data_IF_607693030648
#
_entry.id   IF_607693030648
#
_cell.length_a   1.000
_cell.length_b   1.000
_cell.length_c   1.000
_cell.angle_alpha   90.00
_cell.angle_beta   90.00
_cell.angle_gamma   90.00
#
_symmetry.space_group_name_H-M   'P 1'
#
loop_
_entity.id
_entity.type
_entity.pdbx_description
1 polymer ?
#
# COMPACT_ATOMS: atom_id res chain seq x y z
N UNK A 1 3.03 4.81 -63.10
CA UNK A 1 1.56 4.52 -63.46
C UNK A 1 0.98 4.99 -62.00
N UNK A 2 0.30 6.09 -61.54
CA UNK A 2 -0.34 5.99 -60.40
C UNK A 2 -1.98 6.33 -60.73
N UNK A 3 -2.81 4.94 -59.95
CA UNK A 3 -3.82 4.30 -60.22
C UNK A 3 -4.65 5.62 -59.10
N UNK A 4 -5.27 6.46 -59.56
CA UNK A 4 -6.72 7.69 -58.85
C UNK A 4 -7.69 6.43 -58.45
N UNK A 5 -8.23 6.24 -56.76
CA UNK A 5 -9.40 5.75 -56.87
C UNK A 5 -10.38 6.97 -56.63
N UNK A 6 -11.43 6.82 -57.21
CA UNK A 6 -12.64 7.71 -57.27
C UNK A 6 -13.55 7.01 -56.19
N UNK A 7 -13.83 7.62 -55.33
CA UNK A 7 -15.11 7.30 -54.43
C UNK A 7 -16.01 8.14 -54.66
N UNK A 8 -17.47 7.43 -55.40
CA UNK A 8 -19.08 7.72 -55.88
C UNK A 8 -19.80 7.74 -54.55
N UNK A 9 -20.44 8.61 -54.54
CA UNK A 9 -21.49 9.38 -53.25
C UNK A 9 -22.61 8.02 -53.54
N UNK A 10 -23.86 7.93 -52.82
CA UNK A 10 -25.07 8.15 -52.70
C UNK A 10 -25.82 7.60 -50.85
N UNK A 11 -26.74 8.88 -50.91
CA UNK A 11 -27.82 8.67 -49.42
C UNK A 11 -28.95 7.53 -49.75
N UNK A 12 -29.47 7.93 -48.42
CA UNK A 12 -30.95 7.03 -48.75
C UNK A 12 -31.02 5.59 -47.65
N UNK A 13 -32.31 5.96 -46.47
CA UNK A 13 -33.25 6.28 -46.24
C UNK A 13 -33.57 6.07 -45.01
N UNK A 14 -34.73 7.29 -44.49
CA UNK A 14 -35.18 7.35 -43.44
C UNK A 14 -36.60 6.41 -43.51
N UNK A 15 -36.89 5.99 -42.57
CA UNK A 15 -38.13 5.44 -41.83
C UNK A 15 -38.82 6.16 -40.81
N UNK A 16 -39.62 6.59 -41.08
CA UNK A 16 -40.35 7.03 -39.82
C UNK A 16 -41.71 6.36 -39.93
N UNK A 17 -42.24 5.63 -38.47
CA UNK A 17 -43.33 5.31 -38.54
C UNK A 17 -43.35 4.55 -37.10
N UNK A 18 -43.91 5.07 -35.86
CA UNK A 18 -45.23 5.97 -35.56
C UNK A 18 -46.14 5.70 -34.32
N UNK A 19 -46.41 6.75 -33.92
CA UNK A 19 -47.28 6.62 -32.58
C UNK A 19 -47.94 5.98 -31.72
N UNK A 20 -47.80 5.65 -30.65
CA UNK A 20 -49.03 5.38 -29.88
C UNK A 20 -48.88 5.83 -28.69
N UNK A 21 -49.60 7.17 -28.35
CA UNK A 21 -50.05 7.81 -27.20
C UNK A 21 -51.07 7.27 -26.80
N UNK A 22 -50.70 6.54 -24.87
CA UNK A 22 -51.56 6.29 -23.86
C UNK A 22 -51.01 7.26 -22.70
N UNK A 23 -51.93 8.34 -22.29
CA UNK A 23 -51.95 9.24 -21.19
C UNK A 23 -52.55 8.67 -20.14
N UNK A 24 -51.18 8.23 -19.17
CA UNK A 24 -52.12 8.25 -17.68
C UNK A 24 -51.53 9.07 -17.13
N UNK A 25 -51.96 10.24 -16.57
CA UNK A 25 -51.61 11.03 -14.98
C UNK A 25 -51.11 10.39 -13.88
N UNK A 26 -49.96 10.50 -13.30
CA UNK A 26 -50.36 10.65 -11.79
C UNK A 26 -48.93 11.39 -11.38
N UNK A 27 -49.63 12.69 -10.80
CA UNK A 27 -48.38 13.45 -10.23
C UNK A 27 -47.86 12.98 -9.23
N UNK A 28 -46.69 12.32 -8.80
CA UNK A 28 -45.94 12.61 -7.79
C UNK A 28 -44.70 13.47 -7.70
N UNK A 29 -44.77 14.36 -7.18
CA UNK A 29 -43.86 15.26 -6.83
C UNK A 29 -42.33 14.49 -6.04
N UNK A 30 -41.33 14.00 -7.24
CA UNK A 30 -40.73 13.42 -6.33
C UNK A 30 -39.35 14.76 -5.94
N UNK A 31 -39.73 14.79 -4.68
CA UNK A 31 -38.50 15.33 -3.89
C UNK A 31 -37.15 15.03 -4.12
N UNK A 32 -35.89 15.31 -4.63
CA UNK A 32 -34.89 14.99 -4.40
C UNK A 32 -34.51 14.02 -3.03
N UNK A 33 -34.79 12.82 -3.78
CA UNK A 33 -33.82 12.18 -2.60
C UNK A 33 -32.28 12.88 -1.63
N UNK A 34 -32.56 13.09 -0.55
CA UNK A 34 -31.70 13.83 0.00
C UNK A 34 -30.77 12.24 0.42
N UNK A 35 -29.50 12.31 -0.09
CA UNK A 35 -28.72 11.35 0.32
C UNK A 35 -28.10 11.77 1.57
N UNK A 36 -29.35 10.28 2.26
CA UNK A 36 -29.03 10.36 3.69
C UNK A 36 -27.22 9.73 4.12
N UNK A 37 -26.41 10.81 4.36
CA UNK A 37 -25.17 10.73 4.93
C UNK A 37 -25.40 10.29 5.66
N UNK A 38 -25.17 9.02 5.55
CA UNK A 38 -24.72 7.89 6.49
C UNK A 38 -23.77 8.10 6.88
N UNK A 39 -23.70 8.35 8.20
CA UNK A 39 -22.71 8.79 9.35
C UNK A 39 -22.07 7.98 9.41
N UNK A 40 -21.04 7.27 8.56
CA UNK A 40 -20.23 6.34 9.45
C UNK A 40 -19.25 7.18 10.49
N UNK A 41 -20.19 6.19 11.93
CA UNK A 41 -19.94 6.62 12.71
C UNK A 41 -18.27 5.53 12.53
N UNK A 42 -17.19 7.12 12.36
CA UNK A 42 -15.92 6.46 12.49
C UNK A 42 -16.05 6.17 14.68
N UNK A 43 -16.12 4.39 13.94
CA UNK A 43 -15.90 4.42 15.66
C UNK A 43 -14.24 4.18 16.02
N UNK A 44 -13.89 5.40 16.35
CA UNK A 44 -12.74 5.14 17.14
C UNK A 44 -12.18 4.13 17.71
N UNK A 45 -11.60 3.19 16.94
CA UNK A 45 -10.97 2.19 17.62
C UNK A 45 -9.89 2.64 19.21
N UNK A 46 -10.74 2.04 20.31
CA UNK A 46 -9.78 2.35 21.41
C UNK A 46 -8.53 1.27 21.25
N UNK A 47 -7.47 2.54 21.87
CA UNK A 47 -6.09 2.04 21.71
C UNK A 47 -5.58 1.02 22.14
N UNK A 48 -6.26 0.40 23.30
CA UNK A 48 -5.61 -0.47 24.01
C UNK A 48 -6.22 -1.88 23.83
N UNK A 49 -6.85 -2.28 22.99
CA UNK A 49 -6.92 -3.60 22.33
C UNK A 49 -6.03 -3.96 21.18
N UNK A 50 -5.26 -3.33 20.86
CA UNK A 50 -4.81 -3.55 19.26
C UNK A 50 -3.03 -3.50 19.66
N UNK A 51 -2.42 -4.69 20.15
CA UNK A 51 -1.17 -4.94 20.71
C UNK A 51 -1.00 -6.01 19.90
N UNK A 52 -0.04 -5.48 18.93
CA UNK A 52 0.53 -6.17 17.51
C UNK A 52 1.76 -5.59 17.27
N UNK A 53 2.79 -6.56 17.33
CA UNK A 53 4.28 -6.49 16.84
C UNK A 53 4.34 -7.22 15.63
N UNK A 54 5.63 -7.17 15.13
CA UNK A 54 6.14 -7.30 14.01
C UNK A 54 6.18 -8.67 13.68
N UNK A 55 6.38 -9.37 14.52
CA UNK A 55 6.23 -11.31 14.67
C UNK A 55 5.08 -11.76 14.76
N UNK A 56 4.02 -11.06 15.04
CA UNK A 56 2.87 -11.41 15.34
C UNK A 56 2.45 -11.28 13.74
N UNK A 57 2.98 -10.22 12.92
CA UNK A 57 2.41 -10.21 11.69
C UNK A 57 2.75 -10.81 10.72
N UNK A 58 4.42 -11.32 11.02
CA UNK A 58 5.14 -11.73 10.13
C UNK A 58 4.52 -13.58 10.37
N UNK A 59 3.99 -13.95 11.07
CA UNK A 59 3.38 -15.41 11.67
C UNK A 59 1.59 -15.47 11.32
N UNK A 60 0.76 -14.55 11.48
CA UNK A 60 -0.09 -14.15 10.81
C UNK A 60 -0.61 -14.40 9.13
N UNK A 61 0.22 -13.75 8.83
CA UNK A 61 0.23 -12.78 7.40
C UNK A 61 1.08 -13.46 6.39
N UNK A 62 2.48 -13.73 6.42
CA UNK A 62 3.75 -14.28 5.60
C UNK A 62 3.24 -15.64 4.86
N UNK A 63 3.22 -15.47 3.86
CA UNK A 63 2.72 -16.64 3.28
C UNK A 63 1.08 -17.16 2.84
N UNK A 64 0.47 -16.35 3.73
CA UNK A 64 -1.10 -17.12 3.68
C UNK A 64 -1.96 -16.24 2.47
N UNK A 65 -2.89 -16.63 1.99
CA UNK A 65 -3.99 -16.33 0.92
C UNK A 65 -3.96 -15.24 1.16
N UNK A 66 -3.65 -13.86 0.21
CA UNK A 66 -4.22 -12.71 0.11
C UNK A 66 -5.98 -12.31 0.71
N UNK A 67 -6.63 -13.39 -0.07
CA UNK A 67 -8.33 -13.39 -0.07
C UNK A 67 -8.65 -13.67 1.54
N UNK A 68 -7.68 -14.36 2.06
CA UNK A 68 -8.07 -14.85 3.61
C UNK A 68 -8.36 -13.88 4.72
N UNK A 69 -7.80 -12.95 4.38
CA UNK A 69 -7.21 -12.17 5.32
C UNK A 69 -8.11 -11.14 5.79
N UNK A 70 -8.71 -11.59 7.45
CA UNK A 70 -9.97 -10.65 7.86
C UNK A 70 -9.74 -9.80 8.90
N UNK A 71 -10.51 -8.99 9.05
CA UNK A 71 -10.63 -7.96 10.45
C UNK A 71 -9.41 -8.13 11.60
N UNK A 72 -8.35 -7.51 11.96
CA UNK A 72 -8.00 -7.60 12.56
C UNK A 72 -8.71 -7.01 14.19
N UNK A 73 -10.16 -7.23 14.64
CA UNK A 73 -10.61 -7.40 15.83
C UNK A 73 -10.48 -5.70 15.88
N UNK A 74 -11.07 -4.93 14.63
CA UNK A 74 -11.87 -3.76 14.44
C UNK A 74 -10.15 -2.80 14.51
N UNK A 75 -9.23 -3.18 14.83
CA UNK A 75 -8.07 -2.31 15.10
C UNK A 75 -7.45 -1.17 13.51
N UNK A 76 -8.00 -1.75 12.25
CA UNK A 76 -7.86 -1.62 11.67
C UNK A 76 -8.88 -1.32 10.52
N UNK A 77 -8.90 -0.16 9.51
CA UNK A 77 -10.06 -0.11 8.51
C UNK A 77 -8.84 -1.05 7.72
N UNK A 78 -9.32 -2.00 6.83
CA UNK A 78 -9.04 -2.64 5.59
C UNK A 78 -9.11 -1.86 4.25
N UNK A 79 -8.89 -2.08 3.11
CA UNK A 79 -8.93 -1.43 2.29
C UNK A 79 -8.53 -2.95 0.66
N UNK A 80 -8.86 -3.24 -0.27
CA UNK A 80 -8.60 -3.81 -0.73
C UNK A 80 -8.02 -2.42 -1.98
N UNK A 81 -6.45 -2.62 -2.59
CA UNK A 81 -5.61 -1.83 -3.39
C UNK A 81 -4.55 -2.47 -4.21
N UNK A 82 -4.28 -1.69 -5.51
CA UNK A 82 -3.28 -2.12 -6.20
C UNK A 82 -2.15 -1.21 -5.90
N UNK A 83 -1.26 -2.23 -6.48
CA UNK A 83 0.06 -1.74 -6.38
C UNK A 83 1.19 -1.20 -7.62
N UNK A 84 1.35 -0.41 -7.81
CA UNK A 84 2.08 -0.09 -9.53
C UNK A 84 3.40 0.06 -9.31
N UNK A 85 4.55 -1.02 -10.09
CA UNK A 85 5.53 -1.13 -10.10
C UNK A 85 5.72 -0.50 -11.77
N UNK A 86 7.14 -0.35 -11.69
CA UNK A 86 7.98 1.12 -12.99
C UNK A 86 7.72 0.95 -14.37
N UNK A 87 7.43 -0.62 -14.70
CA UNK A 87 7.17 -1.38 -15.83
C UNK A 87 5.79 -1.40 -16.00
N UNK A 88 4.82 -0.87 -15.55
CA UNK A 88 3.26 -0.99 -15.68
C UNK A 88 2.60 -2.12 -15.27
N UNK A 89 3.92 -3.29 -14.59
CA UNK A 89 3.34 -3.96 -13.85
C UNK A 89 2.26 -3.97 -12.71
N UNK A 90 0.98 -4.56 -12.20
CA UNK A 90 0.09 -4.54 -11.03
C UNK A 90 -0.05 -5.69 -10.63
N UNK A 91 0.26 -5.24 -9.16
CA UNK A 91 -0.57 -6.89 -8.15
C UNK A 91 -1.26 -6.04 -7.06
N UNK A 92 -1.59 -7.47 -6.52
CA UNK A 92 -2.56 -7.06 -5.57
C UNK A 92 -1.93 -6.66 -3.90
N UNK A 93 -2.85 -6.19 -3.25
CA UNK A 93 -2.27 -5.33 -1.84
C UNK A 93 -3.14 -5.37 -0.95
N UNK A 94 -3.33 -5.38 -0.09
CA UNK A 94 -4.49 -4.94 1.22
C UNK A 94 -3.63 -4.03 1.90
N UNK A 95 -4.54 -2.71 2.15
CA UNK A 95 -3.90 -1.46 3.03
C UNK A 95 -4.33 -1.87 3.88
N UNK A 96 -3.51 -1.83 5.53
CA UNK A 96 -4.50 -1.68 7.00
C UNK A 96 -4.33 0.10 7.61
N UNK A 97 -5.33 0.26 8.11
CA UNK A 97 -5.20 2.30 8.27
C UNK A 97 -5.59 2.17 9.93
N UNK A 98 -4.97 2.57 10.54
CA UNK A 98 -4.99 3.40 11.60
C UNK A 98 -5.51 4.93 11.70
N UNK A 99 -6.30 5.60 12.56
CA UNK A 99 -6.59 6.95 12.30
C UNK A 99 -6.36 7.57 11.16
N UNK A 100 -6.61 6.78 9.99
CA UNK A 100 -7.14 7.52 8.76
C UNK A 100 -5.25 7.35 7.97
N UNK A 101 -4.15 7.05 8.98
CA UNK A 101 -3.25 7.09 8.66
C UNK A 101 -2.94 5.51 8.17
N UNK A 102 -1.77 5.23 7.02
CA UNK A 102 -1.20 3.64 6.94
C UNK A 102 -0.40 3.34 7.56
N UNK A 103 -0.93 2.09 8.59
CA UNK A 103 -0.06 1.45 9.37
C UNK A 103 0.45 -0.17 8.93
N UNK A 104 -0.13 -0.92 7.88
CA UNK A 104 0.92 -1.70 7.36
C UNK A 104 0.33 -1.99 6.27
N UNK A 105 0.82 -2.66 4.89
CA UNK A 105 0.40 -2.99 3.48
C UNK A 105 0.66 -4.81 3.90
N UNK A 106 -0.11 -5.33 3.09
CA UNK A 106 -0.19 -6.96 2.91
C UNK A 106 0.13 -7.30 1.19
N UNK A 107 1.31 -7.68 0.56
CA UNK A 107 1.10 -7.28 -0.70
C UNK A 107 1.59 -8.96 -1.15
N UNK A 108 1.18 -9.20 -2.65
CA UNK A 108 1.62 -10.14 -3.06
C UNK A 108 2.47 -9.61 -4.09
N UNK A 109 2.65 -10.41 -4.76
CA UNK A 109 4.19 -10.11 -5.72
C UNK A 109 3.84 -10.13 -7.44
N UNK A 110 4.13 -10.35 -8.20
CA UNK A 110 3.87 -10.03 -9.66
C UNK A 110 4.11 -11.95 -10.41
N UNK A 111 4.63 -12.89 -9.15
CA UNK A 111 4.86 -13.93 -9.63
C UNK A 111 3.81 -14.85 -8.68
N UNK A 112 3.68 -14.39 -7.55
CA UNK A 112 2.81 -15.18 -6.70
C UNK A 112 1.58 -14.17 -6.66
N UNK A 113 0.50 -14.04 -7.14
CA UNK A 113 -0.36 -13.19 -6.67
C UNK A 113 -1.70 -13.63 -5.85
N UNK A 114 -1.29 -14.59 -5.39
CA UNK A 114 -2.54 -15.53 -4.13
C UNK A 114 -1.93 -15.57 -2.67
N UNK A 115 -0.92 -15.01 -2.76
CA UNK A 115 -0.22 -15.37 -1.36
C UNK A 115 0.61 -14.09 -0.79
N UNK A 116 1.02 -13.49 0.11
CA UNK A 116 1.54 -12.81 0.82
C UNK A 116 3.02 -12.91 0.78
N UNK A 117 3.40 -12.24 -0.19
CA UNK A 117 4.92 -12.03 -0.23
C UNK A 117 5.72 -11.22 0.58
N UNK A 118 5.12 -9.95 0.82
CA UNK A 118 5.42 -8.94 1.88
C UNK A 118 4.49 -7.95 2.82
N UNK A 119 5.15 -7.66 3.58
CA UNK A 119 4.47 -6.80 4.27
C UNK A 119 5.25 -5.91 4.90
N UNK A 120 5.25 -4.78 4.59
CA UNK A 120 5.32 -3.44 4.69
C UNK A 120 4.82 -1.95 5.75
N UNK A 121 5.44 -2.28 6.81
CA UNK A 121 4.91 -1.53 8.16
C UNK A 121 5.58 -0.04 7.68
N UNK A 122 4.43 0.92 8.13
CA UNK A 122 4.92 1.90 8.58
C UNK A 122 4.31 2.76 9.46
N UNK A 123 3.78 2.42 10.62
CA UNK A 123 3.26 2.30 12.16
C UNK A 123 4.37 2.52 13.71
N UNK A 124 4.40 3.60 13.98
CA UNK A 124 5.62 3.45 15.30
C UNK A 124 5.05 2.87 16.21
N UNK A 125 3.95 2.61 16.37
CA UNK A 125 2.90 1.32 17.58
C UNK A 125 3.61 0.52 17.28
N UNK A 126 3.96 -0.12 16.03
CA UNK A 126 4.01 -1.12 15.67
C UNK A 126 5.70 -1.95 16.17
N UNK A 127 6.26 -2.41 17.33
CA UNK A 127 7.51 -2.58 17.52
C UNK A 127 7.81 -4.25 17.06
N UNK A 128 9.07 -4.36 17.36
CA UNK A 128 9.14 -6.40 17.30
C UNK A 128 9.68 -6.29 18.49
N UNK A 129 9.59 -7.54 19.48
CA UNK A 129 9.51 -8.51 20.51
C UNK A 129 10.89 -7.76 21.38
N UNK A 130 11.74 -6.92 20.57
CA UNK A 130 12.94 -6.35 21.28
C UNK A 130 12.69 -4.82 21.55
N UNK A 131 11.50 -3.85 21.02
CA UNK A 131 11.24 -2.84 20.73
C UNK A 131 11.22 -2.35 19.60
N UNK A 132 12.42 -2.73 18.75
CA UNK A 132 12.91 -1.77 17.53
C UNK A 132 10.96 -1.79 16.31
N UNK A 133 11.27 -0.29 16.00
CA UNK A 133 9.54 0.05 15.25
C UNK A 133 10.43 1.21 14.54
N UNK A 134 9.59 2.69 13.68
CA UNK A 134 9.64 3.05 13.04
C UNK A 134 10.40 4.25 13.75
N UNK A 135 10.93 5.02 13.59
CA UNK A 135 11.32 6.44 14.27
C UNK A 135 12.83 5.88 14.99
N UNK A 136 12.93 4.28 15.42
CA UNK A 136 14.37 4.21 15.95
C UNK A 136 15.71 4.49 15.47
N UNK A 137 16.41 4.95 15.70
CA UNK A 137 17.88 5.53 14.98
C UNK A 137 19.03 4.21 14.27
N UNK A 138 19.69 4.61 13.92
CA UNK A 138 20.95 3.49 13.40
C UNK A 138 21.85 3.22 14.95
N UNK A 139 21.95 4.31 15.88
CA UNK A 139 22.23 3.97 17.41
C UNK A 139 21.39 3.08 17.74
N UNK A 140 20.08 2.85 18.27
CA UNK A 140 19.87 2.00 18.61
C UNK A 140 19.55 0.84 18.03
N UNK A 141 19.85 0.51 16.93
CA UNK A 141 19.45 -0.98 16.20
C UNK A 141 21.14 -0.99 15.95
N UNK A 142 21.88 -0.79 16.16
CA UNK A 142 23.25 -0.82 15.17
C UNK A 142 24.14 -2.35 16.01
N UNK A 143 23.57 -2.67 16.85
CA UNK A 143 23.86 -4.32 17.52
C UNK A 143 22.80 -5.33 17.24
N UNK A 144 21.85 -4.98 16.36
CA UNK A 144 20.72 -5.93 16.07
C UNK A 144 20.82 -5.80 14.22
N UNK A 145 21.30 -5.53 13.80
CA UNK A 145 21.39 -5.55 12.64
C UNK A 145 22.78 -5.99 11.76
N UNK A 146 22.29 -6.70 10.23
CA UNK A 146 23.21 -6.83 9.66
C UNK A 146 24.48 -5.78 9.45
N UNK A 147 25.86 -5.56 9.28
CA UNK A 147 25.89 -4.52 9.27
C UNK A 147 26.39 -4.33 7.31
N UNK A 148 26.15 -5.30 6.32
CA UNK A 148 26.29 -5.55 5.60
C UNK A 148 25.52 -4.46 5.00
N UNK A 149 25.17 -3.21 4.63
CA UNK A 149 24.14 -2.30 3.84
C UNK A 149 23.96 -3.12 2.77
N UNK A 150 22.69 -2.81 1.99
CA UNK A 150 22.71 -3.00 0.35
C UNK A 150 21.80 -0.92 0.29
N UNK A 151 22.96 -0.51 -0.80
CA UNK A 151 22.20 0.68 -1.08
C UNK A 151 20.79 0.13 -1.86
N UNK A 152 19.68 1.14 -1.50
CA UNK A 152 18.21 0.76 -2.49
C UNK A 152 18.52 2.26 -3.57
N UNK A 153 18.01 2.45 -4.59
CA UNK A 153 17.52 3.42 -5.64
C UNK A 153 17.02 4.64 -4.60
N UNK A 154 16.77 6.19 -4.65
CA UNK A 154 15.63 6.79 -4.35
C UNK A 154 15.97 7.63 -2.71
N UNK A 155 17.53 7.17 -2.21
CA UNK A 155 17.49 7.91 -0.82
C UNK A 155 16.94 7.12 0.65
N UNK A 156 17.20 5.59 0.15
CA UNK A 156 17.21 5.13 1.60
C UNK A 156 18.36 3.97 1.43
N UNK A 157 18.48 3.52 2.30
CA UNK A 157 19.38 2.82 3.32
C UNK A 157 18.51 1.14 3.90
N UNK A 158 18.96 0.04 3.25
CA UNK A 158 18.28 -1.24 3.63
C UNK A 158 19.63 -2.09 4.94
N UNK A 159 18.98 -2.55 6.03
CA UNK A 159 19.73 -3.04 6.96
C UNK A 159 18.64 -4.25 6.98
N UNK A 160 19.17 -5.62 6.70
CA UNK A 160 18.49 -7.26 7.37
C UNK A 160 18.63 -6.73 8.90
N UNK A 161 17.85 -7.63 10.07
CA UNK A 161 17.60 -7.62 11.09
C UNK A 161 19.06 -9.11 11.32
N UNK A 162 19.98 -8.90 12.29
CA UNK A 162 20.57 -9.87 12.63
C UNK A 162 19.99 -11.23 13.00
N UNK A 163 18.92 -11.13 13.48
CA UNK A 163 18.51 -12.30 13.99
C UNK A 163 17.57 -12.99 13.27
N UNK A 164 16.98 -12.13 12.21
CA UNK A 164 15.74 -12.68 11.54
C UNK A 164 16.20 -12.20 10.11
N UNK A 165 16.47 -13.30 9.14
CA UNK A 165 16.66 -12.87 7.81
C UNK A 165 15.29 -12.36 6.71
N UNK A 166 14.47 -12.30 7.65
CA UNK A 166 13.18 -11.81 6.60
C UNK A 166 13.10 -10.28 7.20
N UNK A 167 13.70 -10.19 7.92
CA UNK A 167 12.95 -8.70 8.29
C UNK A 167 14.46 -7.71 7.78
N UNK A 168 13.68 -6.62 7.31
CA UNK A 168 14.67 -5.38 7.01
C UNK A 168 14.18 -4.45 7.17
N UNK A 169 14.92 -3.09 7.83
CA UNK A 169 14.85 -1.96 8.07
C UNK A 169 15.31 -0.81 7.11
N UNK A 170 14.36 -0.24 6.69
CA UNK A 170 14.46 0.78 5.69
C UNK A 170 14.57 2.14 6.19
N UNK A 171 15.59 3.08 5.89
CA UNK A 171 16.24 4.21 6.51
C UNK A 171 16.16 5.12 5.54
N UNK A 172 15.78 6.17 6.15
CA UNK A 172 15.39 7.88 5.12
C UNK A 172 16.87 8.18 5.67
N UNK A 173 17.40 8.11 4.04
CA UNK A 173 18.77 8.75 4.32
C UNK A 173 18.96 10.37 3.58
N UNK A 174 17.27 11.05 3.26
CA UNK A 174 17.68 12.56 2.43
C UNK A 174 18.02 13.32 2.95
N UNK A 175 17.91 13.15 4.33
CA UNK A 175 19.19 14.67 5.01
C UNK A 175 20.31 14.56 5.01
N UNK A 176 20.81 13.65 3.96
CA UNK A 176 22.30 12.79 4.92
C UNK A 176 23.23 13.16 2.85
N UNK A 177 23.30 13.98 2.51
CA UNK A 177 23.87 13.95 1.18
C UNK A 177 24.79 13.01 0.56
N UNK A 178 26.08 12.89 1.79
CA UNK A 178 26.97 11.82 2.01
C UNK A 178 26.64 10.72 1.59
N UNK A 179 25.79 10.18 2.18
CA UNK A 179 24.99 8.77 2.40
C UNK A 179 24.07 8.33 0.52
N UNK A 180 23.51 9.49 0.13
CA UNK A 180 22.90 9.98 -0.64
C UNK A 180 24.08 9.15 -1.83
N UNK A 181 25.18 10.06 -2.00
CA UNK A 181 25.81 9.99 -2.91
C UNK A 181 27.15 9.14 -2.95
N UNK A 182 26.59 8.08 -1.75
CA UNK A 182 27.10 6.83 -1.70
C UNK A 182 28.95 7.28 -1.44
N UNK A 183 28.92 8.32 -0.65
CA UNK A 183 30.29 8.94 -0.01
C UNK A 183 30.62 8.08 0.89
N UNK A 184 29.72 7.52 1.51
CA UNK A 184 29.81 6.80 2.69
C UNK A 184 29.23 5.65 2.55
N UNK A 185 29.61 3.96 2.87
CA UNK A 185 29.19 3.19 3.20
C UNK A 185 29.16 2.26 4.10
N UNK A 186 30.46 2.16 4.93
CA UNK A 186 30.77 1.97 6.27
C UNK A 186 29.56 2.24 6.78
N UNK A 187 29.31 1.20 7.55
CA UNK A 187 28.32 1.54 8.97
C UNK A 187 28.86 2.52 9.65
N UNK A 188 30.42 2.22 10.03
CA UNK A 188 30.76 2.85 11.40
C UNK A 188 31.25 4.38 11.01
N UNK A 189 30.73 4.94 9.97
CA UNK A 189 30.97 6.08 9.39
C UNK A 189 29.92 6.84 9.20
N UNK A 190 28.84 6.14 9.22
CA UNK A 190 27.38 6.82 9.01
C UNK A 190 26.84 7.48 10.16
N UNK A 191 25.96 8.46 9.76
CA UNK A 191 25.33 9.32 11.01
C UNK A 191 24.80 8.29 11.99
N UNK A 192 24.97 8.19 12.94
CA UNK A 192 23.91 7.20 14.15
C UNK A 192 22.34 7.92 14.53
N UNK A 193 22.15 9.13 13.52
CA UNK A 193 20.55 9.45 13.99
C UNK A 193 19.90 8.97 12.65
N UNK A 194 20.12 8.93 11.69
CA UNK A 194 19.36 8.35 10.71
C UNK A 194 18.33 7.42 11.25
N UNK A 195 17.65 7.31 10.66
CA UNK A 195 15.64 6.82 11.20
C UNK A 195 15.07 5.54 10.32
N UNK A 196 15.08 4.50 11.03
CA UNK A 196 13.98 3.88 10.07
C UNK A 196 12.35 4.16 10.11
N UNK A 197 12.11 3.96 8.42
CA UNK A 197 11.34 5.17 8.09
C UNK A 197 10.28 3.90 8.05
N UNK A 198 10.31 2.82 7.50
CA UNK A 198 9.77 1.50 7.09
C UNK A 198 10.47 0.27 7.79
N UNK A 199 9.47 -1.19 7.48
CA UNK A 199 10.18 -2.18 8.59
C UNK A 199 9.82 -2.74 6.93
N UNK A 200 10.43 -3.79 6.61
CA UNK A 200 9.66 -4.94 5.13
C UNK A 200 9.59 -6.24 5.56
N UNK A 201 9.07 -6.98 5.83
CA UNK A 201 8.99 -8.55 6.00
C UNK A 201 8.72 -9.57 5.05
N UNK A 202 9.82 -9.81 3.84
CA UNK A 202 9.30 -11.17 2.69
C UNK A 202 10.09 -12.24 3.10
#
# INVERSE_FOLDING_TARGET
>A
MKKTIKMISKQFIIVVIGSSQILYSCGQNKQPQELTKKHIKDEVATDSKCEINIEYLKTKFLGKPLSANKDLNGCFVIKDTLMDGDDGVTWSAKSYKRNKEMSFLLESSWIDTGHITRITIFDSQIKSLEGIGIGNSLKDIYNKINKKTTPMPDGYLAFGDLKDQHITYIMDINGYPALQEGRIWDIDKMPKDVKINSIVIN
#
